data_IF_010993708317
#
_entry.id   IF_010993708317
#
_cell.length_a   1.000
_cell.length_b   1.000
_cell.length_c   1.000
_cell.angle_alpha   90.00
_cell.angle_beta   90.00
_cell.angle_gamma   90.00
#
_symmetry.space_group_name_H-M   'P 1'
#
loop_
_entity.id
_entity.type
_entity.pdbx_description
1 polymer ?
#
# COMPACT_ATOMS: atom_id res chain seq x y z
N UNK A 1 -18.04 6.46 -18.60
CA UNK A 1 -17.66 5.27 -17.52
C UNK A 1 -16.79 6.23 -17.59
N UNK A 2 -16.84 6.12 -16.42
CA UNK A 2 -15.42 6.62 -15.34
C UNK A 2 -14.37 5.88 -15.58
N UNK A 3 -12.98 6.32 -16.41
CA UNK A 3 -11.71 5.78 -16.80
C UNK A 3 -10.67 6.87 -16.03
N UNK A 4 -10.19 5.88 -15.40
CA UNK A 4 -8.86 6.68 -15.07
C UNK A 4 -7.55 5.50 -14.55
N UNK A 5 -6.55 5.90 -13.35
CA UNK A 5 -5.61 5.04 -13.28
C UNK A 5 -6.15 3.83 -12.08
N UNK A 6 -6.44 2.69 -12.26
CA UNK A 6 -6.72 1.90 -11.60
C UNK A 6 -6.87 2.07 -10.27
N UNK A 7 -5.54 2.06 -9.70
CA UNK A 7 -5.45 2.63 -8.09
C UNK A 7 -6.08 3.57 -7.15
N UNK A 8 -6.43 4.77 -8.41
CA UNK A 8 -7.16 5.81 -8.27
C UNK A 8 -8.76 5.51 -8.08
N UNK A 9 -9.00 5.12 -9.34
CA UNK A 9 -10.24 4.72 -9.79
C UNK A 9 -11.27 3.99 -8.24
N UNK A 10 -10.64 2.83 -8.08
CA UNK A 10 -10.99 1.94 -7.03
C UNK A 10 -11.28 2.52 -5.25
N UNK A 11 -10.87 3.65 -4.75
CA UNK A 11 -10.62 4.03 -3.90
C UNK A 11 -12.21 5.56 -4.03
N UNK A 12 -12.03 6.06 -5.32
CA UNK A 12 -13.04 7.16 -5.65
C UNK A 12 -14.37 6.45 -5.89
N UNK A 13 -14.50 5.47 -6.21
CA UNK A 13 -15.27 4.50 -6.12
C UNK A 13 -16.36 4.27 -4.70
N UNK A 14 -15.23 3.71 -3.86
CA UNK A 14 -15.73 3.77 -2.63
C UNK A 14 -15.24 1.85 -2.41
N UNK A 15 -15.03 1.12 -3.50
CA UNK A 15 -14.57 0.03 -3.31
C UNK A 15 -13.51 -0.59 -2.66
N UNK A 16 -12.67 0.37 -2.19
CA UNK A 16 -11.73 0.28 -1.43
C UNK A 16 -12.15 0.65 0.46
N UNK A 17 -12.07 -0.37 1.73
CA UNK A 17 -12.58 -0.21 2.57
C UNK A 17 -11.13 -0.50 3.44
N UNK A 18 -11.41 -0.02 4.85
CA UNK A 18 -10.34 -0.65 5.88
C UNK A 18 -10.89 -1.89 5.95
N UNK A 19 -10.54 -2.83 6.28
CA UNK A 19 -10.08 -4.76 6.73
C UNK A 19 -10.55 -5.23 4.99
N UNK A 20 -10.44 -4.68 4.59
CA UNK A 20 -10.83 -5.26 2.56
C UNK A 20 -9.53 -6.34 2.29
N UNK A 21 -9.60 -7.22 1.36
CA UNK A 21 -8.48 -7.81 0.90
C UNK A 21 -8.82 -7.43 -0.74
N UNK A 22 -7.72 -6.52 -0.87
CA UNK A 22 -7.68 -6.16 -2.40
C UNK A 22 -6.31 -6.34 -3.50
N UNK A 23 -6.77 -7.30 -4.55
CA UNK A 23 -6.21 -8.11 -5.63
C UNK A 23 -6.27 -7.65 -6.85
N UNK A 24 -5.48 -7.34 -7.69
CA UNK A 24 -5.43 -6.97 -9.15
C UNK A 24 -4.42 -7.40 -9.99
N UNK A 25 -4.48 -7.43 -11.17
CA UNK A 25 -3.33 -7.85 -12.05
C UNK A 25 -2.30 -6.83 -12.33
N UNK A 26 -2.13 -5.73 -11.15
CA UNK A 26 -1.18 -4.64 -11.66
C UNK A 26 -0.28 -5.06 -9.86
N UNK A 27 0.98 -4.70 -10.30
CA UNK A 27 1.93 -4.21 -9.14
C UNK A 27 1.84 -3.77 -7.79
N UNK A 28 1.30 -2.11 -8.35
CA UNK A 28 1.21 -1.07 -7.22
C UNK A 28 -0.39 -1.07 -6.78
N UNK A 29 -0.73 -2.50 -6.86
CA UNK A 29 -2.22 -2.67 -6.26
C UNK A 29 -2.21 -2.71 -4.42
N UNK A 30 -0.54 -2.67 -4.21
CA UNK A 30 -0.19 -2.24 -2.61
C UNK A 30 -0.87 -0.91 -2.13
N UNK A 31 -0.95 -0.09 -3.62
CA UNK A 31 -1.50 1.84 -3.18
C UNK A 31 -3.24 1.68 -2.60
N UNK A 32 -3.37 0.21 -2.39
CA UNK A 32 -4.89 0.20 -1.57
C UNK A 32 -4.64 0.50 0.18
N UNK A 33 -3.65 -0.35 0.38
CA UNK A 33 -3.18 -0.55 1.71
C UNK A 33 -3.37 0.85 2.66
N UNK A 34 -3.09 1.73 1.66
CA UNK A 34 -3.07 3.66 2.60
C UNK A 34 -4.56 3.67 3.03
N UNK A 35 -5.66 2.64 2.69
CA UNK A 35 -7.36 2.70 3.11
C UNK A 35 -7.02 1.64 4.46
N UNK A 36 -5.98 0.68 4.86
CA UNK A 36 -6.07 0.17 5.53
C UNK A 36 -6.33 -1.51 5.12
N UNK A 37 -6.48 -1.48 3.79
CA UNK A 37 -6.28 -3.04 2.94
C UNK A 37 -5.39 -4.17 3.23
N UNK A 38 -6.02 -4.98 3.10
CA UNK A 38 -4.05 -5.82 2.63
C UNK A 38 -4.52 -5.83 1.07
N UNK A 39 -3.57 -5.41 0.16
CA UNK A 39 -3.52 -5.08 -1.09
C UNK A 39 -2.09 -5.34 -1.54
N UNK A 40 -2.76 -6.25 -2.88
CA UNK A 40 -1.36 -6.66 -3.36
C UNK A 40 -1.76 -7.19 -4.67
N UNK A 41 0.00 -6.97 -5.57
CA UNK A 41 -0.87 -7.47 -6.84
C UNK A 41 -0.73 -8.85 -7.55
N UNK A 42 -1.40 -9.58 -8.32
CA UNK A 42 -1.00 -11.24 -8.66
C UNK A 42 -1.14 -11.44 -9.78
N UNK A 43 -0.97 -12.85 -10.60
CA UNK A 43 -0.62 -13.29 -11.86
C UNK A 43 -1.93 -13.21 -12.30
N UNK A 44 -1.72 -13.34 -13.79
CA UNK A 44 -3.37 -13.83 -14.49
C UNK A 44 -3.97 -15.28 -14.03
N UNK A 45 -3.04 -16.66 -13.76
CA UNK A 45 -3.52 -17.29 -13.35
C UNK A 45 -4.13 -17.47 -12.01
N UNK A 46 -3.73 -16.63 -10.93
CA UNK A 46 -4.26 -16.37 -9.87
C UNK A 46 -5.40 -15.32 -10.14
N UNK A 47 -5.22 -14.36 -11.08
CA UNK A 47 -6.63 -13.76 -11.19
C UNK A 47 -8.00 -14.49 -11.08
N UNK A 48 -7.36 -15.11 -12.67
CA UNK A 48 -8.63 -16.32 -12.95
C UNK A 48 -9.26 -16.96 -11.87
N UNK A 49 -8.50 -17.73 -10.77
CA UNK A 49 -8.61 -18.38 -9.97
C UNK A 49 -9.70 -17.34 -8.79
N UNK A 50 -8.67 -16.32 -8.59
CA UNK A 50 -9.53 -15.52 -7.11
C UNK A 50 -11.18 -15.10 -8.10
N UNK A 51 -11.02 -15.25 -9.37
CA UNK A 51 -12.67 -14.81 -10.35
C UNK A 51 -13.49 -15.95 -10.25
N UNK A 52 -12.90 -17.33 -9.95
CA UNK A 52 -14.05 -18.64 -9.67
C UNK A 52 -13.87 -18.92 -8.65
N UNK A 53 -13.37 -18.37 -7.12
CA UNK A 53 -13.29 -18.98 -5.90
C UNK A 53 -13.52 -17.98 -4.92
N UNK A 54 -13.10 -17.05 -5.21
CA UNK A 54 -13.08 -15.69 -4.53
C UNK A 54 -11.95 -16.04 -3.11
N UNK A 55 -11.11 -17.36 -3.12
CA UNK A 55 -9.74 -17.33 -2.27
C UNK A 55 -8.44 -17.64 -3.30
N UNK A 56 -8.05 -17.46 -2.81
CA UNK A 56 -6.32 -17.52 -3.00
C UNK A 56 -5.16 -18.14 -2.34
N UNK A 57 -4.52 -19.08 -2.48
CA UNK A 57 -3.48 -19.85 -1.55
C UNK A 57 -2.07 -18.85 -1.37
N UNK A 58 -1.33 -18.72 -0.80
CA UNK A 58 -0.69 -18.15 -0.35
C UNK A 58 0.34 -18.07 1.03
N UNK A 59 1.45 -17.74 0.74
CA UNK A 59 2.34 -18.08 2.06
C UNK A 59 2.06 -16.87 3.05
N UNK A 60 1.84 -16.93 4.38
CA UNK A 60 1.87 -15.82 5.12
C UNK A 60 2.75 -15.48 5.25
N UNK A 61 3.09 -13.53 4.69
CA UNK A 61 4.21 -12.66 4.88
C UNK A 61 4.15 -12.58 6.10
N UNK A 62 5.56 -12.23 6.91
CA UNK A 62 6.49 -11.68 7.60
C UNK A 62 5.86 -10.37 7.27
N UNK A 63 5.49 -9.28 8.55
CA UNK A 63 5.46 -8.18 9.04
C UNK A 63 6.29 -6.85 9.31
N UNK A 64 6.82 -6.32 8.76
CA UNK A 64 7.82 -5.07 9.18
C UNK A 64 7.08 -3.93 9.23
N UNK A 65 7.51 -3.10 10.68
CA UNK A 65 7.04 -1.84 10.72
C UNK A 65 8.11 -0.97 10.46
N UNK A 66 7.74 0.11 9.98
CA UNK A 66 8.20 1.63 9.39
C UNK A 66 7.59 2.87 9.97
N UNK A 67 8.14 3.08 11.26
CA UNK A 67 7.75 4.06 12.09
C UNK A 67 8.71 5.54 11.95
N UNK A 68 7.57 6.27 11.76
CA UNK A 68 8.35 7.90 11.44
C UNK A 68 7.52 8.39 12.33
N UNK A 69 7.98 9.34 13.38
CA UNK A 69 7.72 10.18 13.99
C UNK A 69 8.23 11.69 13.85
N UNK A 70 7.91 12.42 14.28
CA UNK A 70 7.80 14.36 13.70
C UNK A 70 6.86 14.74 12.95
N UNK A 71 7.50 15.76 12.59
CA UNK A 71 6.99 16.44 10.93
C UNK A 71 7.81 16.31 10.28
N UNK A 72 7.05 16.58 8.75
CA UNK A 72 7.71 16.91 7.54
C UNK A 72 8.31 18.11 7.80
N UNK A 73 9.55 18.64 7.09
CA UNK A 73 10.18 19.60 7.35
C UNK A 73 9.23 20.49 6.26
N UNK A 74 9.18 22.20 5.83
CA UNK A 74 8.64 22.64 5.05
C UNK A 74 9.13 21.91 3.34
N UNK A 75 8.35 22.20 2.86
CA UNK A 75 8.56 21.81 1.13
C UNK A 75 9.08 20.72 0.82
N UNK A 76 8.97 19.44 2.36
CA UNK A 76 9.29 18.28 1.94
C UNK A 76 7.67 17.06 1.87
N UNK A 77 7.64 16.04 0.67
CA UNK A 77 6.60 15.92 0.96
C UNK A 77 6.67 14.05 1.32
N UNK A 78 5.43 13.55 0.73
CA UNK A 78 5.35 12.00 1.23
C UNK A 78 6.30 11.48 -0.03
N UNK A 79 6.47 11.55 -1.17
CA UNK A 79 7.05 11.25 -2.55
C UNK A 79 8.54 10.95 -1.26
N UNK A 80 9.17 12.32 -0.68
CA UNK A 80 10.33 12.63 -0.43
C UNK A 80 10.86 11.28 0.77
N UNK A 81 9.70 11.31 1.65
CA UNK A 81 9.74 10.10 2.66
C UNK A 81 10.02 8.65 2.51
N UNK A 82 8.85 8.38 1.28
CA UNK A 82 9.36 6.98 1.28
C UNK A 82 10.19 6.44 -0.04
N UNK A 83 10.82 7.66 -0.79
CA UNK A 83 11.90 7.38 -1.54
C UNK A 83 13.34 7.31 -0.39
N UNK A 84 13.35 8.14 0.78
CA UNK A 84 14.29 8.49 2.03
C UNK A 84 13.86 6.50 2.69
N UNK A 85 12.81 6.35 3.39
CA UNK A 85 12.38 4.89 3.45
C UNK A 85 13.21 3.59 2.61
N UNK A 86 13.06 4.21 1.68
CA UNK A 86 13.65 2.66 0.16
C UNK A 86 15.22 3.04 0.42
N UNK A 87 15.46 4.33 0.33
CA UNK A 87 16.94 4.02 0.28
C UNK A 87 17.51 3.68 1.83
N UNK A 88 17.21 3.88 2.61
CA UNK A 88 17.34 3.44 4.04
C UNK A 88 17.40 1.69 3.93
N UNK A 89 16.14 0.94 3.20
CA UNK A 89 16.21 -0.34 3.62
C UNK A 89 16.91 -1.19 2.41
N UNK A 90 16.81 -0.22 1.50
CA UNK A 90 16.70 -0.87 -0.18
C UNK A 90 16.41 -1.47 -0.81
N UNK A 91 16.07 -1.48 -2.18
CA UNK A 91 14.84 -2.10 -3.05
C UNK A 91 14.33 -3.32 -2.93
N UNK A 92 15.29 -4.30 -2.22
CA UNK A 92 15.35 -5.68 -1.55
C UNK A 92 14.90 -5.66 -0.15
N UNK A 93 14.89 -4.45 0.66
CA UNK A 93 14.91 -4.93 2.01
C UNK A 93 13.47 -4.79 2.90
N UNK A 94 12.09 -4.90 2.04
CA UNK A 94 10.99 -5.43 2.46
C UNK A 94 10.67 -7.32 1.74
N UNK A 95 11.49 -7.82 1.19
CA UNK A 95 11.59 -9.03 0.33
C UNK A 95 11.08 -10.37 1.53
N UNK A 96 9.31 -10.54 1.19
CA UNK A 96 8.81 -11.33 2.01
C UNK A 96 8.11 -10.53 3.26
N UNK A 97 7.70 -9.74 3.00
CA UNK A 97 7.44 -8.28 4.16
C UNK A 97 5.96 -7.60 3.68
N UNK A 98 4.75 -7.60 4.43
CA UNK A 98 4.16 -5.99 4.46
C UNK A 98 4.87 -5.45 5.16
N UNK A 99 4.77 -4.12 4.71
CA UNK A 99 5.45 -2.89 5.45
C UNK A 99 4.16 -2.44 6.19
N UNK A 100 4.23 -2.01 7.57
CA UNK A 100 3.31 -1.03 7.77
C UNK A 100 3.92 0.18 8.47
N UNK A 101 3.41 0.92 7.85
CA UNK A 101 3.64 2.73 8.59
C UNK A 101 2.87 2.92 9.22
N UNK A 102 3.62 3.55 10.05
CA UNK A 102 3.02 4.18 11.51
C UNK A 102 3.92 5.49 11.72
N UNK A 103 3.63 6.14 12.71
CA UNK A 103 4.17 7.54 13.54
C UNK A 103 3.50 8.89 13.18
N UNK A 104 3.94 9.11 14.21
CA UNK A 104 3.30 10.53 13.87
C UNK A 104 2.98 11.49 12.76
N UNK A 105 4.51 11.09 11.75
CA UNK A 105 4.13 11.73 10.36
C UNK A 105 3.52 10.79 9.46
N UNK A 106 3.34 9.83 9.45
CA UNK A 106 2.09 9.35 8.84
C UNK A 106 0.56 9.50 9.00
N UNK A 107 0.53 9.44 10.75
CA UNK A 107 -0.96 10.18 10.78
C UNK A 107 -1.54 11.28 10.38
N UNK A 108 -0.06 12.12 9.94
CA UNK A 108 -0.68 13.96 9.55
C UNK A 108 -0.74 14.20 8.33
N UNK A 109 -0.56 13.03 7.70
CA UNK A 109 -0.46 12.75 6.26
C UNK A 109 -1.80 12.38 5.41
N UNK A 110 -2.29 13.09 4.18
CA UNK A 110 -3.40 13.19 3.47
C UNK A 110 -3.69 11.93 3.16
N UNK A 111 -5.08 11.43 2.80
CA UNK A 111 -5.10 10.34 1.94
C UNK A 111 -4.20 10.09 0.84
N UNK A 112 -4.09 10.91 -0.36
CA UNK A 112 -3.44 11.05 -1.48
C UNK A 112 -2.27 11.10 -1.08
N UNK A 113 -1.41 11.85 0.38
CA UNK A 113 -0.04 11.18 0.82
C UNK A 113 0.18 9.61 1.09
N UNK A 114 -0.74 9.17 1.47
CA UNK A 114 -0.63 7.70 2.77
C UNK A 114 -0.68 6.95 0.90
N UNK A 115 -1.70 7.06 0.24
CA UNK A 115 -1.31 6.72 -0.55
C UNK A 115 -0.21 6.71 -1.68
N UNK A 116 0.79 7.97 -1.47
CA UNK A 116 1.66 7.90 -2.40
C UNK A 116 2.79 6.93 -1.21
N UNK A 117 2.91 6.93 -0.45
CA UNK A 117 3.73 5.98 0.39
C UNK A 117 3.27 4.37 0.27
N UNK A 118 2.28 4.08 0.12
CA UNK A 118 1.56 2.60 -0.12
C UNK A 118 2.03 2.41 -1.45
N UNK A 119 1.39 2.92 -2.32
CA UNK A 119 2.43 2.64 -4.31
C UNK A 119 3.45 2.34 -4.52
N UNK A 120 4.44 2.62 -3.61
CA UNK A 120 5.95 2.60 -3.37
C UNK A 120 6.36 1.48 -2.72
N UNK A 121 5.50 0.94 -1.85
CA UNK A 121 5.88 -0.41 -1.32
C UNK A 121 6.70 -1.60 -2.07
N UNK A 122 6.40 -1.43 -3.34
CA UNK A 122 6.86 -2.08 -4.07
C UNK A 122 8.06 -2.19 -4.49
N UNK A 123 8.43 -1.07 -4.71
CA UNK A 123 9.98 -0.41 -4.91
C UNK A 123 11.07 -1.13 -3.65
N UNK A 124 10.64 -1.25 -2.36
CA UNK A 124 11.16 -1.65 -1.70
C UNK A 124 11.18 -3.34 -1.71
N UNK A 125 10.17 -3.63 -2.46
CA UNK A 125 10.48 -5.16 -2.83
C UNK A 125 9.53 -6.16 -1.43
N UNK A 126 8.42 -5.07 -1.16
CA UNK A 126 7.70 -5.58 -0.65
C UNK A 126 6.26 -6.61 -0.94
N UNK A 127 5.90 -7.01 -0.08
CA UNK A 127 4.27 -7.81 -0.74
C UNK A 127 3.07 -6.53 -1.00
N UNK A 128 2.82 -5.68 0.60
CA UNK A 128 2.00 -4.69 0.43
C UNK A 128 2.66 -3.67 1.15
N UNK A 129 2.09 -2.87 1.44
CA UNK A 129 2.32 -1.68 1.99
C UNK A 129 1.05 -1.21 2.83
N UNK A 130 0.93 -0.80 4.23
CA UNK A 130 -0.76 -0.73 4.94
C UNK A 130 -0.33 0.43 5.86
N UNK A 131 -1.31 0.94 6.31
CA UNK A 131 -1.51 2.14 7.08
C UNK A 131 -2.61 1.51 7.97
N UNK A 132 -2.57 1.88 9.15
CA UNK A 132 -3.84 1.89 10.10
C UNK A 132 -4.92 3.25 9.33
N UNK A 133 -6.07 2.44 9.64
CA UNK A 133 -7.52 3.19 9.18
C UNK A 133 -7.92 4.02 10.43
N UNK A 134 -7.66 6.05 10.28
CA UNK A 134 -8.19 6.60 11.29
C UNK A 134 -9.32 7.38 10.91
N UNK A 135 -9.69 8.69 11.21
CA UNK A 135 -10.55 9.56 10.97
C UNK A 135 -10.30 10.13 9.43
N UNK A 136 -9.35 10.48 9.11
CA UNK A 136 -8.69 10.85 7.80
C UNK A 136 -9.68 9.80 6.59
N UNK A 137 -9.33 8.51 7.01
CA UNK A 137 -9.58 7.19 6.24
C UNK A 137 -10.97 7.21 5.53
#
# INVERSE_FOLDING_TARGET
>A
VEQGVVHVVGPQLGLTQPGTTVVCGDSHTSTHGAFGALAFGIGTSQVEHVLATQTLPLARPKTMAITVDGELPEDVTAKDLILAIITRIGTGGGQGYILEYRGSAIEKLSMEARMTICNMSIEAGARAGMIAPDETT
#
